data_IF_694313991098
#
_entry.id   IF_694313991098
#
_cell.length_a   1.000
_cell.length_b   1.000
_cell.length_c   1.000
_cell.angle_alpha   90.00
_cell.angle_beta   90.00
_cell.angle_gamma   90.00
#
_symmetry.space_group_name_H-M   'P 1'
#
loop_
_entity.id
_entity.type
_entity.pdbx_description
1 polymer ?
#
# COMPACT_ATOMS: atom_id res chain seq x y z
N UNK A 1 24.70 -7.25 23.00
CA UNK A 1 23.82 -7.93 23.03
C UNK A 1 24.15 -9.36 22.18
N UNK A 2 23.87 -10.57 22.81
CA UNK A 2 23.86 -11.60 22.11
C UNK A 2 23.12 -11.98 20.85
N UNK A 3 22.89 -12.86 19.95
CA UNK A 3 22.03 -12.75 18.54
C UNK A 3 20.82 -12.87 19.42
N UNK A 4 20.51 -13.99 20.05
CA UNK A 4 18.93 -14.27 21.18
C UNK A 4 18.62 -12.93 21.41
N UNK A 5 19.44 -12.48 22.19
CA UNK A 5 18.61 -11.17 22.88
C UNK A 5 18.42 -9.84 21.80
N UNK A 6 18.97 -9.72 20.51
CA UNK A 6 18.61 -9.25 20.09
C UNK A 6 17.21 -9.04 18.70
N UNK A 7 16.99 -10.61 18.72
CA UNK A 7 15.55 -10.57 18.33
C UNK A 7 14.29 -10.62 19.18
N UNK A 8 14.65 -10.88 20.42
CA UNK A 8 13.82 -10.12 21.90
C UNK A 8 13.81 -8.78 21.57
N UNK A 9 14.71 -8.13 21.96
CA UNK A 9 15.21 -7.28 22.63
C UNK A 9 14.91 -5.60 21.47
N UNK A 10 15.03 -5.69 20.33
CA UNK A 10 15.43 -4.98 19.29
C UNK A 10 13.86 -4.48 18.03
N UNK A 11 12.85 -5.11 18.51
CA UNK A 11 11.36 -5.52 18.01
C UNK A 11 11.62 -5.93 16.03
N UNK A 12 10.43 -6.84 15.89
CA UNK A 12 10.42 -7.22 14.00
C UNK A 12 10.03 -5.57 13.48
N UNK A 13 9.60 -5.80 12.48
CA UNK A 13 8.49 -5.13 11.91
C UNK A 13 7.09 -4.97 12.19
N UNK A 14 6.36 -4.73 12.07
CA UNK A 14 5.15 -4.57 12.39
C UNK A 14 3.81 -5.58 11.96
N UNK A 15 3.48 -6.55 12.31
CA UNK A 15 2.39 -7.22 12.19
C UNK A 15 1.18 -7.15 11.81
N UNK A 16 0.55 -6.92 10.66
CA UNK A 16 -0.69 -6.52 9.86
C UNK A 16 -1.93 -7.09 10.06
N UNK A 17 -2.96 -6.75 10.38
CA UNK A 17 -4.10 -7.50 9.39
C UNK A 17 -5.00 -6.13 8.69
N UNK A 18 -5.73 -6.61 7.64
CA UNK A 18 -5.75 -5.86 6.61
C UNK A 18 -6.82 -5.90 6.04
N UNK A 19 -7.96 -5.16 6.03
CA UNK A 19 -9.70 -5.39 5.03
C UNK A 19 -9.21 -4.30 4.02
N UNK A 20 -9.55 -4.44 2.59
CA UNK A 20 -9.33 -3.78 1.47
C UNK A 20 -10.71 -3.93 0.64
N UNK A 21 -11.42 -3.44 0.06
CA UNK A 21 -12.07 -3.03 -0.99
C UNK A 21 -12.09 -1.52 -1.65
N UNK A 22 -12.12 -2.43 -2.76
CA UNK A 22 -12.25 -1.60 -4.27
C UNK A 22 -13.11 -1.40 -5.17
N UNK A 23 -13.42 -0.54 -6.01
CA UNK A 23 -14.66 -0.49 -6.51
C UNK A 23 -13.77 -0.31 -8.39
N UNK A 24 -14.37 -1.14 -9.42
CA UNK A 24 -13.82 -1.15 -10.32
C UNK A 24 -15.05 -1.50 -11.27
N UNK A 25 -14.95 -0.49 -12.90
CA UNK A 25 -15.86 -0.68 -13.68
C UNK A 25 -15.64 -1.55 -14.39
N UNK A 26 -16.32 -2.48 -15.46
CA UNK A 26 -16.00 -3.29 -16.10
C UNK A 26 -14.35 -2.94 -17.21
N UNK A 27 -14.31 -1.88 -17.68
CA UNK A 27 -13.65 -1.57 -18.72
C UNK A 27 -12.21 -0.93 -17.69
N UNK A 28 -12.00 -1.25 -16.64
CA UNK A 28 -11.00 -1.27 -15.72
C UNK A 28 -10.25 0.19 -15.32
N UNK A 29 -11.65 0.92 -14.68
CA UNK A 29 -11.46 2.55 -13.92
C UNK A 29 -11.62 2.42 -12.62
N UNK A 30 -10.85 2.36 -11.59
CA UNK A 30 -10.95 2.36 -10.46
C UNK A 30 -11.51 3.87 -10.11
N UNK A 31 -12.52 3.58 -9.13
CA UNK A 31 -13.79 4.41 -9.11
C UNK A 31 -13.79 5.16 -7.43
N UNK A 32 -13.28 3.77 -6.74
CA UNK A 32 -12.63 4.16 -5.53
C UNK A 32 -12.41 2.97 -4.41
N UNK A 33 -11.81 3.38 -3.29
CA UNK A 33 -10.58 2.59 -2.84
C UNK A 33 -11.25 3.21 -1.39
N UNK A 34 -11.18 1.97 -0.35
CA UNK A 34 -11.56 1.70 1.11
C UNK A 34 -10.58 0.60 1.58
N UNK A 35 -9.21 1.11 2.48
CA UNK A 35 -8.72 0.22 3.28
C UNK A 35 -8.58 0.42 5.19
N UNK A 36 -8.37 -1.02 5.57
CA UNK A 36 -8.92 -0.91 6.93
C UNK A 36 -7.66 -1.38 7.57
N UNK A 37 -6.67 -0.89 8.32
CA UNK A 37 -5.52 -1.21 8.84
C UNK A 37 -5.38 -1.62 9.82
N UNK A 38 -4.79 -2.58 10.53
CA UNK A 38 -4.89 -2.92 11.88
C UNK A 38 -3.50 -3.28 12.50
N UNK A 39 -2.45 -2.46 12.85
CA UNK A 39 -1.33 -2.93 13.03
C UNK A 39 -0.86 -3.05 14.03
N UNK A 40 -0.15 -4.51 14.74
CA UNK A 40 0.38 -4.75 15.95
C UNK A 40 1.79 -3.82 16.31
N UNK A 41 1.53 -2.83 17.28
CA UNK A 41 2.69 -1.99 17.56
C UNK A 41 3.62 -2.42 18.48
N UNK A 42 3.07 -3.15 19.31
CA UNK A 42 3.83 -4.28 20.53
C UNK A 42 3.36 -3.18 21.63
N UNK A 43 4.20 -3.18 22.35
CA UNK A 43 3.55 -2.33 23.89
C UNK A 43 3.75 -0.95 24.01
N UNK A 44 4.39 -0.08 23.12
CA UNK A 44 4.36 1.43 22.74
C UNK A 44 3.77 1.78 22.00
N UNK A 45 3.13 2.57 21.79
CA UNK A 45 2.42 3.54 20.20
C UNK A 45 3.52 4.06 19.29
N UNK A 46 3.44 4.24 18.03
CA UNK A 46 4.25 4.37 16.89
C UNK A 46 3.41 5.01 15.89
N UNK A 47 4.00 5.42 15.24
CA UNK A 47 3.46 6.16 13.71
C UNK A 47 3.48 5.08 12.31
N UNK A 48 3.93 3.81 12.25
CA UNK A 48 4.06 3.07 11.52
C UNK A 48 2.42 2.72 10.55
N UNK A 49 1.10 3.11 11.51
CA UNK A 49 -0.02 2.86 10.54
C UNK A 49 0.10 4.21 9.46
N UNK A 50 0.35 4.78 10.08
CA UNK A 50 -0.07 6.46 9.72
C UNK A 50 0.79 6.13 8.09
N UNK A 51 1.92 5.87 7.67
CA UNK A 51 2.59 6.09 6.59
C UNK A 51 2.21 4.35 5.72
N UNK A 52 1.98 3.51 6.54
CA UNK A 52 0.97 2.90 5.59
C UNK A 52 -0.51 3.29 4.74
N UNK A 53 -1.15 4.27 5.87
CA UNK A 53 -2.45 4.78 5.44
C UNK A 53 -1.89 5.90 3.85
N UNK A 54 -0.75 6.63 4.39
CA UNK A 54 -0.59 7.64 3.08
C UNK A 54 -0.15 6.63 1.82
N UNK A 55 0.36 5.55 1.92
CA UNK A 55 1.00 4.41 0.48
C UNK A 55 -0.45 3.55 0.53
N UNK A 56 -0.95 3.03 1.05
CA UNK A 56 -2.08 2.29 0.54
C UNK A 56 -2.97 2.87 -0.99
N UNK A 57 -3.04 3.54 -1.40
CA UNK A 57 -3.10 4.16 -2.68
C UNK A 57 -2.72 5.10 -3.35
N UNK A 58 -1.18 5.23 -2.82
CA UNK A 58 -0.65 6.37 -3.07
C UNK A 58 -0.36 6.37 -5.20
N UNK A 59 -0.14 5.21 -5.35
CA UNK A 59 -0.12 4.44 -6.94
C UNK A 59 -1.44 4.59 -7.59
N UNK A 60 -2.60 5.21 -7.30
CA UNK A 60 -3.08 5.73 -7.89
C UNK A 60 -4.06 6.82 -7.46
N UNK A 61 -4.75 6.97 -8.97
CA UNK A 61 -5.33 8.77 -9.04
C UNK A 61 -6.89 8.40 -8.71
N UNK A 62 -7.73 8.62 -7.60
CA UNK A 62 -8.53 8.24 -6.87
C UNK A 62 -9.34 9.58 -6.56
N UNK A 63 -10.95 9.65 -6.93
CA UNK A 63 -11.91 10.52 -6.89
C UNK A 63 -12.21 9.97 -5.51
N UNK A 64 -11.91 9.01 -4.46
CA UNK A 64 -12.83 8.63 -3.45
C UNK A 64 -12.48 7.36 -3.04
N UNK A 65 -11.74 7.73 -1.98
CA UNK A 65 -10.37 7.06 -0.86
C UNK A 65 -10.50 7.24 0.61
N UNK A 66 -10.71 5.92 1.08
CA UNK A 66 -10.67 6.29 2.86
C UNK A 66 -9.61 5.05 3.29
N UNK A 67 -8.74 5.91 4.20
CA UNK A 67 -7.84 4.77 4.66
C UNK A 67 -8.04 5.10 6.03
N UNK A 68 -8.68 4.01 6.94
CA UNK A 68 -8.40 3.87 8.79
C UNK A 68 -7.17 3.33 9.18
N UNK A 69 -6.98 3.81 10.04
CA UNK A 69 -5.52 2.70 10.50
C UNK A 69 -5.47 2.92 12.22
N UNK A 70 -5.15 1.90 12.46
CA UNK A 70 -5.20 1.83 14.15
C UNK A 70 -3.82 1.00 14.36
N UNK A 71 -3.44 1.68 15.76
CA UNK A 71 -2.18 1.22 15.82
C UNK A 71 -2.52 0.35 17.17
N UNK A 72 -2.99 -0.72 17.12
CA UNK A 72 -2.87 -2.22 18.20
C UNK A 72 -1.82 -2.05 19.40
N UNK A 73 -2.04 -1.57 20.22
CA UNK A 73 -0.96 -1.61 21.61
C UNK A 73 -1.15 -3.50 22.08
N UNK A 74 -0.26 -4.18 22.34
CA UNK A 74 -0.52 -5.72 22.94
C UNK A 74 1.02 -5.48 23.52
N UNK A 75 1.24 -7.11 24.15
CA UNK A 75 1.84 -7.33 25.41
C UNK A 75 3.35 -8.12 24.52
N UNK A 76 3.61 -7.37 23.19
CA UNK A 76 4.65 -8.07 22.73
C UNK A 76 5.81 -7.05 22.53
N UNK A 77 6.79 -7.74 22.26
CA UNK A 77 8.07 -6.57 21.89
C UNK A 77 7.57 -5.61 21.11
N UNK A 78 8.22 -4.51 21.62
CA UNK A 78 8.04 -3.07 20.66
C UNK A 78 8.51 -3.36 19.06
N UNK A 79 7.56 -2.78 17.90
CA UNK A 79 7.72 -2.69 16.39
C UNK A 79 9.21 -2.23 16.92
N UNK A 80 9.79 -2.29 15.27
CA UNK A 80 10.46 -1.54 14.62
C UNK A 80 10.49 -0.83 13.38
N UNK A 81 10.99 0.20 12.79
CA UNK A 81 11.02 0.81 11.22
C UNK A 81 12.09 -0.46 10.85
N UNK A 82 11.51 -1.13 9.70
CA UNK A 82 11.70 -2.05 8.44
C UNK A 82 11.69 -1.52 7.46
N UNK A 83 12.85 -0.94 6.44
CA UNK A 83 12.55 -0.49 4.92
C UNK A 83 10.99 -0.50 4.37
N UNK A 84 10.94 1.17 4.79
CA UNK A 84 9.58 1.97 4.22
C UNK A 84 8.60 0.95 5.60
N UNK A 85 8.66 1.80 6.58
CA UNK A 85 7.88 1.15 7.89
C UNK A 85 6.19 1.09 7.30
N UNK A 86 5.55 0.19 7.37
CA UNK A 86 3.93 0.07 7.05
C UNK A 86 3.47 0.00 5.50
N UNK A 87 4.33 0.46 4.90
CA UNK A 87 3.80 0.67 3.76
C UNK A 87 4.09 -0.19 3.10
N UNK A 88 4.95 -1.56 2.49
CA UNK A 88 5.12 -2.68 2.04
C UNK A 88 3.47 -3.49 2.17
N UNK A 89 3.34 -3.74 4.12
CA UNK A 89 2.10 -4.38 3.82
C UNK A 89 0.63 -3.81 3.07
N UNK A 90 0.55 -2.31 3.74
CA UNK A 90 -0.62 -2.16 2.99
C UNK A 90 -0.68 -2.18 1.27
N UNK A 91 0.38 -1.92 0.67
CA UNK A 91 0.43 -1.98 -0.55
C UNK A 91 0.17 -3.19 -1.26
N UNK A 92 0.79 -3.96 -0.79
CA UNK A 92 1.00 -5.42 -0.46
C UNK A 92 -0.62 -5.76 -0.19
N UNK A 93 -1.52 -5.67 0.52
CA UNK A 93 -3.23 -5.84 0.76
C UNK A 93 -3.67 -5.04 -0.41
N UNK A 94 -3.32 -3.97 -1.03
CA UNK A 94 -4.10 -3.02 -2.16
C UNK A 94 -3.98 -3.63 -3.25
N UNK A 95 -3.10 -3.87 -3.59
CA UNK A 95 -2.11 -4.63 -5.06
C UNK A 95 -2.97 -6.02 -5.26
N UNK A 96 -2.78 -6.67 -4.52
CA UNK A 96 -3.12 -8.12 -4.04
C UNK A 96 -5.11 -7.98 -4.17
N UNK A 97 -5.87 -6.86 -4.28
CA UNK A 97 -7.14 -7.29 -4.88
C UNK A 97 -7.62 -6.18 -6.02
N UNK A 98 -6.42 -5.32 -6.45
CA UNK A 98 -5.89 -4.73 -7.71
C UNK A 98 -6.12 -6.38 -9.03
N UNK A 99 -5.15 -6.86 -8.52
CA UNK A 99 -4.60 -7.76 -8.80
C UNK A 99 -6.12 -9.15 -8.89
N UNK A 100 -6.41 -9.31 -7.50
CA UNK A 100 -7.83 -10.14 -8.07
C UNK A 100 -9.04 -9.31 -9.23
N UNK A 101 -8.92 -8.46 -8.84
CA UNK A 101 -10.39 -7.51 -9.76
C UNK A 101 -9.69 -7.91 -11.41
N UNK A 102 -8.13 -7.64 -11.66
CA UNK A 102 -8.00 -7.50 -13.23
C UNK A 102 -8.18 -9.43 -13.68
N UNK A 103 -7.64 -9.98 -12.97
CA UNK A 103 -8.15 -11.86 -12.92
C UNK A 103 -9.68 -11.88 -13.35
N UNK A 104 -10.73 -11.20 -12.60
CA UNK A 104 -12.09 -11.50 -12.43
C UNK A 104 -12.84 -10.94 -14.03
N UNK A 105 -11.89 -9.54 -13.98
CA UNK A 105 -12.41 -8.91 -14.88
C UNK A 105 -11.89 -9.29 -16.54
N UNK A 106 -10.93 -10.29 -16.54
CA UNK A 106 -10.03 -10.74 -17.51
C UNK A 106 -9.71 -9.44 -18.38
N UNK A 107 -8.62 -8.27 -17.68
CA UNK A 107 -8.35 -7.46 -17.93
C UNK A 107 -6.62 -7.41 -17.51
N UNK A 108 -6.20 -7.17 -18.49
CA UNK A 108 -4.29 -6.83 -18.22
C UNK A 108 -3.91 -6.10 -17.13
N UNK A 109 -2.94 -6.80 -16.22
CA UNK A 109 -2.67 -6.22 -14.84
C UNK A 109 -1.71 -4.61 -15.09
N UNK A 110 -1.13 -5.04 -16.33
CA UNK A 110 -0.20 -3.59 -16.31
C UNK A 110 -1.05 -2.43 -17.06
N UNK A 111 -1.62 -2.90 -17.95
CA UNK A 111 -2.26 -2.07 -18.40
C UNK A 111 -3.57 -1.12 -17.99
N UNK A 112 -4.28 -2.10 -16.93
CA UNK A 112 -4.84 -1.20 -15.39
C UNK A 112 -3.88 0.12 -14.54
N UNK A 113 -3.04 -0.51 -14.52
CA UNK A 113 -2.14 -0.24 -13.50
C UNK A 113 -2.01 1.53 -14.03
N UNK A 114 -1.14 0.90 -15.54
CA UNK A 114 -1.17 2.51 -15.90
C UNK A 114 -2.15 3.61 -16.73
N UNK A 115 -3.49 2.76 -16.73
CA UNK A 115 -4.54 3.46 -17.16
C UNK A 115 -5.20 4.09 -15.85
N UNK A 116 -4.97 3.48 -14.04
CA UNK A 116 -5.27 4.49 -12.88
C UNK A 116 -4.22 5.13 -12.47
N UNK A 117 -2.58 4.78 -13.05
CA UNK A 117 -1.95 5.26 -12.34
C UNK A 117 -1.60 7.11 -11.63
N UNK A 118 -1.35 7.17 -10.65
CA UNK A 118 -0.73 8.51 -10.53
C UNK A 118 -0.43 9.51 -10.89
N UNK A 119 0.06 10.42 -11.52
CA UNK A 119 1.03 11.28 -12.03
C UNK A 119 0.98 12.81 -11.75
N UNK A 120 1.87 13.37 -12.66
CA UNK A 120 1.95 14.75 -12.01
C UNK A 120 0.91 15.42 -11.98
N UNK A 121 0.58 16.02 -10.62
CA UNK A 121 -0.77 16.79 -10.47
C UNK A 121 -2.08 16.09 -9.68
N UNK A 122 -1.51 14.44 -9.73
CA UNK A 122 -2.44 13.87 -8.77
C UNK A 122 -2.13 14.31 -7.33
N UNK A 123 -3.11 14.89 -6.61
CA UNK A 123 -4.00 15.01 -5.29
C UNK A 123 -3.79 13.52 -4.40
N UNK A 124 -2.34 13.39 -3.83
CA UNK A 124 -3.03 12.28 -3.02
C UNK A 124 -3.64 12.31 -1.79
N UNK A 125 -4.65 10.68 -1.27
CA UNK A 125 -5.53 10.90 -0.01
C UNK A 125 -4.93 11.61 0.96
N UNK A 126 -3.65 11.68 1.39
CA UNK A 126 -3.43 12.13 2.56
C UNK A 126 -3.09 13.71 2.51
N UNK A 127 -3.20 14.46 1.45
CA UNK A 127 -3.06 15.82 1.24
C UNK A 127 -2.09 16.14 0.09
N UNK A 128 -0.58 15.77 -0.22
CA UNK A 128 0.26 16.51 -1.14
C UNK A 128 -0.09 16.24 -3.02
N UNK A 129 -0.01 17.09 -3.09
CA UNK A 129 -0.12 16.92 -4.78
C UNK A 129 1.49 16.56 -5.26
N UNK A 130 1.56 15.50 -6.24
CA UNK A 130 2.63 14.42 -6.57
C UNK A 130 3.05 16.14 -7.32
N UNK A 131 4.55 16.12 -7.68
CA UNK A 131 5.35 16.47 -8.55
C UNK A 131 5.16 15.54 -9.54
N UNK A 132 6.86 15.17 -10.18
CA UNK A 132 7.40 14.17 -11.22
C UNK A 132 7.20 13.21 -10.76
N UNK A 133 6.51 11.96 -11.18
CA UNK A 133 6.40 10.72 -10.30
C UNK A 133 6.88 9.48 -12.11
N UNK A 134 7.89 9.00 -11.32
CA UNK A 134 8.56 7.96 -12.37
C UNK A 134 7.40 6.72 -12.57
N UNK A 135 6.01 6.74 -12.27
CA UNK A 135 5.36 5.55 -12.03
C UNK A 135 4.85 5.06 -13.12
N UNK A 136 4.07 5.69 -14.29
CA UNK A 136 4.27 5.46 -15.55
C UNK A 136 4.98 5.11 -16.22
N UNK A 137 6.23 6.16 -16.58
CA UNK A 137 7.31 5.64 -17.19
C UNK A 137 8.01 4.33 -16.53
N UNK A 138 7.76 4.18 -15.41
CA UNK A 138 8.69 2.28 -14.94
C UNK A 138 7.51 1.60 -14.90
N UNK A 139 6.11 1.43 -15.40
CA UNK A 139 5.12 0.46 -15.96
C UNK A 139 5.15 0.28 -16.98
N UNK A 140 5.47 1.51 -17.78
CA UNK A 140 5.28 1.51 -19.76
C UNK A 140 6.44 0.74 -20.17
N UNK A 141 8.08 1.06 -19.43
CA UNK A 141 9.56 0.25 -19.31
C UNK A 141 9.00 -1.71 -19.03
N UNK A 142 8.37 -1.74 -17.65
CA UNK A 142 8.04 -3.12 -17.50
C UNK A 142 7.36 -3.66 -18.75
N UNK A 143 6.52 -3.02 -19.41
CA UNK A 143 5.78 -3.38 -20.21
C UNK A 143 5.92 -3.80 -21.49
N UNK A 144 7.39 -3.22 -21.83
CA UNK A 144 7.77 -3.11 -23.04
C UNK A 144 9.00 -4.33 -22.92
N UNK A 145 9.41 -4.67 -22.27
CA UNK A 145 10.36 -5.97 -21.50
C UNK A 145 9.74 -7.00 -22.28
N UNK A 146 7.76 -7.11 -22.22
CA UNK A 146 7.50 -8.49 -22.08
C UNK A 146 7.00 -8.45 -23.72
N UNK A 147 7.21 -7.93 -24.40
CA UNK A 147 7.29 -8.01 -25.72
C UNK A 147 8.56 -8.62 -26.74
N UNK A 148 9.81 -8.82 -25.80
CA UNK A 148 10.96 -9.08 -26.63
C UNK A 148 11.24 -10.38 -25.99
#
# INVERSE_FOLDING_TARGET
MTRDEVFKATGPTVSSSMDVKIGMTKDGIITAGEAHLRYQGGAFPNGTVEMGAQSAFAAYDLKAVRTKGWNVLTNRPKQAAYRAPGAPQAIYAVESVVDELCQKLNLDPLEIRIKNAAKKGTKSSYGPTFDDIGLIATLEAAKNTLIT
#
